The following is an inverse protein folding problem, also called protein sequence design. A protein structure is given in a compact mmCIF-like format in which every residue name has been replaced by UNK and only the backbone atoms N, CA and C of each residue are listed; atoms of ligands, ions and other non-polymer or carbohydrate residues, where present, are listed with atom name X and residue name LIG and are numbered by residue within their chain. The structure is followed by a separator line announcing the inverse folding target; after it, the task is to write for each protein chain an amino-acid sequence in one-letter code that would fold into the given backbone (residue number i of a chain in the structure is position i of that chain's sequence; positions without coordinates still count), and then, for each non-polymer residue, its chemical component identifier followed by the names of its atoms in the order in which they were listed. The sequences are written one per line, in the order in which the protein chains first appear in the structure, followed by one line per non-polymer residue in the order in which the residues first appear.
data_IF_440848848584
#
_entry.id   IF_440848848584
#
_cell.length_a   1.000
_cell.length_b   1.000
_cell.length_c   1.000
_cell.angle_alpha   90.00
_cell.angle_beta   90.00
_cell.angle_gamma   90.00
#
_symmetry.space_group_name_H-M   'P 1'
#
loop_
_entity.id
_entity.type
_entity.pdbx_description
1 polymer ?
#
# COMPACT_ATOMS: atom_id res chain seq x y z
N UNK A 1 21.48 0.60 -4.87
CA UNK A 1 20.60 1.42 -5.28
C UNK A 1 19.78 0.33 -5.22
N UNK A 2 18.12 0.96 -5.20
CA UNK A 2 16.99 0.23 -5.25
C UNK A 2 16.22 0.97 -6.57
N UNK A 3 15.68 1.03 -7.61
CA UNK A 3 15.11 1.61 -8.68
C UNK A 3 14.00 1.09 -8.85
N UNK A 4 12.89 1.87 -9.35
CA UNK A 4 11.83 1.24 -9.83
C UNK A 4 11.30 0.90 -7.63
N UNK A 5 10.85 1.47 -7.51
CA UNK A 5 10.92 0.77 -5.75
C UNK A 5 8.98 0.21 -6.18
N UNK A 6 8.92 -0.69 -5.57
CA UNK A 6 7.93 -1.77 -5.82
C UNK A 6 7.45 -2.09 -3.67
N UNK A 7 6.18 -2.96 -3.72
CA UNK A 7 5.94 -3.05 -2.47
C UNK A 7 6.76 -4.54 -1.86
N UNK A 8 7.19 -5.47 -2.73
CA UNK A 8 7.88 -6.55 -2.80
C UNK A 8 9.32 -6.38 -2.15
N UNK A 9 9.85 -4.66 -2.20
CA UNK A 9 10.86 -4.65 -2.11
C UNK A 9 10.98 -4.20 -0.16
N UNK A 10 9.67 -4.12 0.05
CA UNK A 10 9.67 -3.85 1.51
C UNK A 10 10.28 -5.17 2.97
N UNK A 11 11.22 -5.03 3.65
CA UNK A 11 11.83 -5.88 4.49
C UNK A 11 13.63 -5.76 5.12
N UNK A 12 14.14 -6.56 5.50
CA UNK A 12 15.20 -6.34 6.24
C UNK A 12 16.26 -6.49 5.09
N UNK A 13 17.55 -5.63 5.38
CA UNK A 13 18.54 -5.35 4.22
C UNK A 13 19.83 -5.47 5.23
N UNK A 14 20.41 -6.09 5.02
CA UNK A 14 22.29 -6.05 5.65
C UNK A 14 22.85 -5.52 4.70
N UNK A 15 23.84 -4.67 5.33
CA UNK A 15 25.53 -4.39 4.95
C UNK A 15 26.49 -5.26 5.50
N UNK A 16 27.70 -5.80 5.11
CA UNK A 16 28.00 -6.41 5.90
C UNK A 16 29.77 -6.26 5.36
N UNK A 17 30.54 -6.51 6.01
CA UNK A 17 32.09 -5.98 5.99
C UNK A 17 32.79 -7.18 6.58
N UNK A 18 33.66 -7.71 5.41
CA UNK A 18 33.84 -9.23 6.19
C UNK A 18 35.49 -8.63 6.82
N UNK A 19 35.36 -8.22 8.34
CA UNK A 19 36.42 -7.96 8.91
C UNK A 19 36.05 -9.12 10.02
N UNK A 20 37.79 -9.11 10.57
CA UNK A 20 37.77 -9.92 11.66
C UNK A 20 37.62 -9.27 12.96
N UNK A 21 36.13 -9.20 13.68
CA UNK A 21 35.41 -9.62 13.34
C UNK A 21 34.31 -9.38 12.49
N UNK A 22 33.82 -9.64 11.96
CA UNK A 22 32.61 -9.24 10.71
C UNK A 22 31.58 -8.37 11.50
N UNK A 23 31.58 -7.43 10.51
CA UNK A 23 30.68 -5.81 11.25
C UNK A 23 29.37 -6.21 10.47
N UNK A 24 28.19 -6.40 10.53
CA UNK A 24 27.02 -6.19 9.93
C UNK A 24 26.39 -5.42 10.86
N UNK A 25 25.72 -4.23 9.77
CA UNK A 25 24.30 -3.58 9.92
C UNK A 25 23.46 -3.73 9.25
N UNK A 26 21.91 -4.13 10.01
CA UNK A 26 20.44 -4.17 9.71
C UNK A 26 19.76 -3.13 9.70
N UNK A 27 19.23 -3.19 8.88
CA UNK A 27 17.93 -2.16 8.28
C UNK A 27 16.79 -2.47 8.05
N UNK A 28 15.64 -2.25 8.51
CA UNK A 28 14.53 -2.09 7.75
C UNK A 28 13.74 -1.24 6.86
N UNK A 29 13.52 -1.53 5.55
CA UNK A 29 13.01 -0.69 4.01
C UNK A 29 11.46 -0.75 4.70
N UNK A 30 10.79 0.14 5.10
CA UNK A 30 9.69 0.51 4.57
C UNK A 30 8.90 1.15 3.86
N UNK A 31 7.90 0.13 2.57
CA UNK A 31 7.68 1.29 1.32
C UNK A 31 6.70 1.74 1.25
N UNK A 32 6.31 2.99 0.89
CA UNK A 32 4.95 3.32 1.55
C UNK A 32 4.23 3.83 -0.17
N UNK A 33 2.73 3.20 -0.41
CA UNK A 33 2.04 3.40 -1.43
C UNK A 33 0.68 4.07 -1.44
N UNK A 34 1.07 5.39 -2.18
CA UNK A 34 -0.39 6.11 -1.84
C UNK A 34 -1.46 5.89 -2.30
N UNK A 35 -2.52 6.06 -1.23
CA UNK A 35 -4.01 5.51 -1.45
C UNK A 35 -4.48 5.41 -2.70
N UNK A 36 -5.23 4.76 -3.41
CA UNK A 36 -6.00 5.00 -4.62
C UNK A 36 -7.42 4.34 -4.46
N UNK A 37 -7.96 4.78 -4.89
CA UNK A 37 -9.92 4.57 -4.97
C UNK A 37 -9.97 3.13 -5.49
N UNK A 38 -10.07 2.35 -4.93
CA UNK A 38 -10.30 0.94 -5.03
C UNK A 38 -11.90 1.49 -6.16
N UNK A 39 -11.86 0.98 -7.19
CA UNK A 39 -13.09 0.74 -7.98
C UNK A 39 -14.32 0.03 -7.60
N UNK A 40 -15.06 1.00 -6.69
CA UNK A 40 -16.28 1.02 -6.15
C UNK A 40 -17.15 0.60 -7.25
N UNK A 41 -17.80 -0.25 -8.03
CA UNK A 41 -18.81 -0.59 -8.85
C UNK A 41 -19.93 -0.81 -8.07
N UNK A 42 -20.84 0.16 -7.52
CA UNK A 42 -22.00 -0.47 -7.18
C UNK A 42 -22.87 -1.67 -8.02
N UNK A 43 -23.35 -2.47 -7.56
CA UNK A 43 -23.97 -3.41 -8.38
C UNK A 43 -25.20 -3.61 -7.55
N UNK A 44 -26.19 -2.88 -8.31
CA UNK A 44 -26.04 -2.20 -10.04
C UNK A 44 -25.30 -0.86 -10.13
N UNK A 45 -24.78 -0.49 -11.13
CA UNK A 45 -23.72 0.66 -11.36
C UNK A 45 -24.56 2.07 -11.26
N UNK A 46 -25.61 2.00 -11.77
CA UNK A 46 -26.58 3.08 -11.87
C UNK A 46 -27.56 2.63 -10.39
N UNK A 47 -27.77 4.01 -9.29
CA UNK A 47 -28.41 3.47 -8.23
C UNK A 47 -29.40 4.78 -8.48
N UNK A 48 -30.84 4.35 -8.75
CA UNK A 48 -32.14 5.24 -8.25
C UNK A 48 -32.73 4.83 -7.16
N UNK A 49 -33.08 6.06 -6.52
CA UNK A 49 -33.73 6.03 -5.51
C UNK A 49 -35.23 7.14 -5.69
N UNK A 50 -36.07 6.40 -4.65
CA UNK A 50 -37.29 7.66 -4.59
C UNK A 50 -37.28 8.71 -3.14
N UNK A 51 -37.46 9.92 -3.62
CA UNK A 51 -37.85 10.59 -2.86
C UNK A 51 -38.06 10.61 -1.48
N UNK A 52 -37.55 10.76 -0.38
CA UNK A 52 -37.95 11.08 0.96
C UNK A 52 -37.17 9.45 1.74
N UNK A 53 -36.19 8.29 1.28
CA UNK A 53 -35.40 7.57 0.90
C UNK A 53 -33.81 8.06 1.43
N UNK A 54 -33.22 7.50 2.59
CA UNK A 54 -31.79 7.62 2.92
C UNK A 54 -30.87 7.34 1.56
N UNK A 55 -29.87 7.81 1.42
CA UNK A 55 -29.03 7.06 0.77
C UNK A 55 -27.51 6.80 1.27
N UNK A 56 -26.89 5.80 1.67
CA UNK A 56 -25.46 5.55 1.97
C UNK A 56 -24.13 5.44 0.96
N UNK A 57 -23.44 6.13 0.29
CA UNK A 57 -22.71 5.67 -0.99
C UNK A 57 -20.92 5.49 -0.23
N UNK A 58 -20.82 4.61 -0.39
CA UNK A 58 -19.33 3.62 -0.18
C UNK A 58 -18.17 4.13 -0.95
N UNK A 59 -16.66 4.96 -0.05
CA UNK A 59 -16.06 4.88 -1.04
C UNK A 59 -14.48 4.09 -0.11
N UNK A 60 -14.21 3.58 -1.21
CA UNK A 60 -13.19 3.13 -0.25
C UNK A 60 -11.59 2.95 -1.21
N UNK A 61 -10.95 3.32 -0.63
CA UNK A 61 -9.39 3.83 -0.84
C UNK A 61 -8.43 2.47 0.00
N UNK A 62 -7.19 2.00 -0.53
CA UNK A 62 -6.04 0.93 -0.17
C UNK A 62 -5.10 1.82 -0.40
N UNK A 63 -4.07 1.64 0.37
CA UNK A 63 -2.81 1.81 0.21
C UNK A 63 -2.02 1.90 2.14
N UNK A 64 -0.92 1.72 2.17
CA UNK A 64 0.14 1.54 3.09
C UNK A 64 1.26 2.16 3.20
#
# INVERSE_FOLDING_TARGET
IIDRVNEDDQGEYQCQINTEPRKTKRIFLTVQVPPRIVDFRPNPPLISIRSGISLTLLCRAEGT
#
